data_IF_113453052819
#
_entry.id   IF_113453052819
#
_cell.length_a   1.000
_cell.length_b   1.000
_cell.length_c   1.000
_cell.angle_alpha   90.00
_cell.angle_beta   90.00
_cell.angle_gamma   90.00
#
_symmetry.space_group_name_H-M   'P 1'
#
loop_
_entity.id
_entity.type
_entity.pdbx_description
1 polymer ?
#
# COMPACT_ATOMS: atom_id res chain seq x y z
N UNK A 1 67.27 -19.34 29.51
CA UNK A 1 67.97 -20.25 30.80
C UNK A 1 67.56 -21.67 30.64
N UNK A 2 68.67 -22.39 30.58
CA UNK A 2 68.56 -23.86 30.49
C UNK A 2 68.78 -24.14 31.94
N UNK A 3 67.27 -25.19 31.97
CA UNK A 3 67.20 -25.88 33.53
C UNK A 3 67.07 -27.14 33.12
N UNK A 4 68.00 -28.41 33.19
CA UNK A 4 68.48 -29.72 33.42
C UNK A 4 67.36 -29.69 34.58
N UNK A 5 66.86 -30.98 34.46
CA UNK A 5 66.75 -31.89 35.73
C UNK A 5 65.85 -33.04 35.27
N UNK A 6 66.33 -33.91 35.15
CA UNK A 6 66.66 -35.26 35.68
C UNK A 6 65.58 -36.18 36.32
N UNK A 7 65.48 -37.17 35.58
CA UNK A 7 64.41 -38.44 35.38
C UNK A 7 65.27 -39.23 36.60
N UNK A 8 64.27 -39.37 37.83
CA UNK A 8 64.65 -40.21 39.17
C UNK A 8 64.48 -41.78 38.84
N UNK A 9 65.03 -42.56 38.48
CA UNK A 9 64.80 -43.64 38.77
C UNK A 9 64.79 -44.23 40.12
N UNK A 10 63.54 -45.35 40.58
CA UNK A 10 63.50 -45.39 41.92
C UNK A 10 64.27 -46.77 42.22
N UNK A 11 65.39 -46.51 42.83
CA UNK A 11 66.59 -47.48 43.31
C UNK A 11 66.48 -48.71 44.21
N UNK A 12 66.50 -49.78 43.82
CA UNK A 12 66.55 -50.99 44.19
C UNK A 12 66.78 -50.77 45.40
N UNK A 13 66.00 -51.55 46.71
CA UNK A 13 66.77 -51.38 48.17
C UNK A 13 66.10 -53.13 48.90
N UNK A 14 66.93 -53.80 48.68
CA UNK A 14 66.75 -55.24 49.77
C UNK A 14 66.63 -54.75 51.29
N UNK A 15 66.02 -55.73 52.02
CA UNK A 15 66.28 -56.26 53.15
C UNK A 15 66.30 -57.97 53.48
N UNK A 16 67.63 -58.18 54.28
CA UNK A 16 67.80 -59.62 54.36
C UNK A 16 67.05 -60.13 55.01
N UNK A 17 66.81 -62.03 55.04
CA UNK A 17 67.06 -62.96 55.35
C UNK A 17 66.39 -63.25 57.33
N UNK A 18 65.46 -63.97 57.35
CA UNK A 18 65.30 -64.47 58.38
C UNK A 18 64.89 -66.05 57.93
N UNK A 19 65.09 -66.72 58.95
CA UNK A 19 65.24 -68.13 58.55
C UNK A 19 64.09 -68.70 59.76
N UNK A 20 63.28 -69.67 58.98
CA UNK A 20 62.82 -70.86 60.01
C UNK A 20 62.03 -71.80 59.07
N UNK A 21 62.57 -73.07 58.21
CA UNK A 21 61.90 -74.08 58.08
C UNK A 21 60.46 -74.62 58.96
N UNK A 22 59.67 -75.32 58.10
CA UNK A 22 60.00 -76.71 58.41
C UNK A 22 59.43 -77.46 57.01
N UNK A 23 60.75 -77.90 56.65
CA UNK A 23 60.48 -78.90 55.47
C UNK A 23 58.59 -79.93 55.60
N UNK A 24 58.39 -79.95 53.83
CA UNK A 24 57.58 -81.22 53.93
C UNK A 24 57.96 -81.40 52.50
N UNK A 25 58.17 -82.57 52.17
CA UNK A 25 58.25 -83.58 51.15
C UNK A 25 57.51 -84.00 50.33
N UNK A 26 57.24 -83.02 48.77
CA UNK A 26 57.05 -84.65 47.80
C UNK A 26 57.40 -84.07 46.33
N UNK A 27 58.24 -84.66 45.98
CA UNK A 27 58.75 -84.68 44.56
C UNK A 27 57.21 -84.97 43.38
N UNK A 28 57.23 -84.38 42.57
CA UNK A 28 56.99 -84.54 41.18
C UNK A 28 58.05 -83.69 40.49
N UNK A 29 58.05 -84.48 38.76
CA UNK A 29 59.06 -83.96 37.98
C UNK A 29 57.94 -82.81 37.34
N UNK A 30 57.86 -81.21 37.05
CA UNK A 30 57.00 -80.80 36.23
C UNK A 30 57.98 -79.69 35.68
N UNK A 31 58.97 -79.85 34.72
CA UNK A 31 59.29 -79.22 33.62
C UNK A 31 59.05 -77.37 34.03
N UNK A 32 60.27 -77.09 34.49
CA UNK A 32 60.65 -75.88 34.20
C UNK A 32 60.50 -75.25 32.46
N UNK A 33 59.37 -74.67 32.39
CA UNK A 33 59.13 -74.35 30.88
C UNK A 33 59.24 -72.38 31.69
N UNK A 34 59.98 -71.95 30.86
CA UNK A 34 60.39 -70.06 31.06
C UNK A 34 59.11 -69.92 30.60
N UNK A 35 58.05 -68.94 31.23
CA UNK A 35 56.60 -68.49 30.95
C UNK A 35 56.46 -67.49 29.88
N UNK A 36 57.78 -67.53 28.55
CA UNK A 36 58.18 -66.42 27.95
C UNK A 36 58.11 -67.48 26.46
N UNK A 37 58.12 -68.49 26.19
CA UNK A 37 58.47 -69.11 25.58
C UNK A 37 57.10 -69.21 24.29
N UNK A 38 57.60 -69.00 23.11
CA UNK A 38 55.93 -68.77 21.99
C UNK A 38 55.49 -70.11 22.09
N UNK A 39 54.83 -70.95 22.16
CA UNK A 39 53.48 -72.02 21.89
C UNK A 39 53.66 -72.17 20.72
N UNK A 40 53.54 -73.22 19.47
CA UNK A 40 53.17 -73.65 18.56
C UNK A 40 52.28 -74.35 18.10
N UNK A 41 50.86 -73.92 17.59
CA UNK A 41 50.22 -74.63 17.10
C UNK A 41 49.43 -74.96 15.70
N UNK A 42 49.36 -75.83 15.48
CA UNK A 42 49.45 -76.14 13.54
C UNK A 42 48.87 -74.74 13.12
N UNK A 43 49.83 -73.95 12.42
CA UNK A 43 49.29 -72.77 11.64
C UNK A 43 49.71 -71.44 12.18
N UNK A 44 49.78 -71.20 13.71
CA UNK A 44 49.97 -69.88 14.38
C UNK A 44 50.93 -70.14 15.66
N UNK A 45 51.39 -68.69 16.25
CA UNK A 45 52.34 -68.98 17.11
C UNK A 45 51.33 -68.39 18.31
N UNK A 46 51.53 -68.88 19.56
CA UNK A 46 50.79 -68.28 20.63
C UNK A 46 52.02 -67.58 21.44
N UNK A 47 52.36 -66.44 21.90
CA UNK A 47 52.63 -65.12 22.73
C UNK A 47 52.24 -65.21 23.80
N UNK A 48 52.20 -65.81 24.85
CA UNK A 48 51.73 -65.41 26.46
C UNK A 48 52.43 -64.02 26.67
N UNK A 49 50.98 -63.10 27.17
CA UNK A 49 51.84 -62.12 27.63
C UNK A 49 52.92 -61.58 28.81
N UNK A 50 53.46 -60.81 28.39
CA UNK A 50 54.19 -60.37 29.08
C UNK A 50 53.47 -60.12 30.20
N UNK A 51 53.49 -60.68 31.44
CA UNK A 51 52.69 -60.30 32.59
C UNK A 51 53.16 -58.80 33.24
N UNK A 52 54.63 -58.52 33.54
CA UNK A 52 55.67 -57.58 33.65
C UNK A 52 55.12 -56.35 32.71
N UNK A 53 55.22 -56.42 31.87
CA UNK A 53 54.51 -54.97 30.65
C UNK A 53 53.04 -54.93 30.61
N UNK A 54 52.35 -55.82 30.88
CA UNK A 54 50.80 -55.34 30.99
C UNK A 54 50.97 -54.78 32.14
N UNK A 55 51.01 -55.57 33.46
CA UNK A 55 51.28 -54.48 34.80
C UNK A 55 51.60 -53.26 34.50
N UNK A 56 52.58 -53.10 34.11
CA UNK A 56 53.08 -51.08 33.75
C UNK A 56 52.35 -50.45 32.93
N UNK A 57 51.81 -51.35 31.55
CA UNK A 57 50.90 -51.10 30.51
C UNK A 57 49.23 -50.06 31.86
N UNK A 58 48.37 -51.30 32.31
CA UNK A 58 47.82 -51.15 33.21
C UNK A 58 47.68 -50.16 34.56
N UNK A 59 48.87 -50.25 34.82
CA UNK A 59 49.29 -49.10 35.94
C UNK A 59 49.73 -47.68 35.25
N UNK A 60 50.28 -47.51 34.04
CA UNK A 60 50.20 -46.49 33.36
C UNK A 60 48.82 -45.53 32.72
N UNK A 61 48.09 -46.81 32.57
CA UNK A 61 46.88 -46.40 31.80
C UNK A 61 45.74 -45.82 33.03
N UNK A 62 45.64 -46.15 34.46
CA UNK A 62 45.11 -45.89 35.83
C UNK A 62 45.76 -44.62 35.96
N UNK A 63 47.06 -44.03 36.17
CA UNK A 63 47.34 -42.72 36.40
C UNK A 63 47.27 -42.05 35.00
N UNK A 64 47.01 -42.06 33.65
CA UNK A 64 46.89 -41.57 33.17
C UNK A 64 45.09 -40.91 33.14
N UNK A 65 44.51 -42.44 33.36
CA UNK A 65 43.09 -41.57 33.87
C UNK A 65 42.95 -40.58 34.86
N UNK A 66 43.69 -41.25 35.72
CA UNK A 66 43.27 -40.33 37.20
C UNK A 66 44.21 -38.86 36.74
N UNK A 67 44.95 -38.46 35.99
CA UNK A 67 45.38 -37.48 35.93
C UNK A 67 44.73 -36.72 34.66
N UNK A 68 44.07 -37.35 33.61
CA UNK A 68 42.64 -36.62 32.91
C UNK A 68 41.51 -36.26 33.70
N UNK A 69 41.39 -37.14 34.73
CA UNK A 69 39.96 -36.54 35.39
C UNK A 69 40.26 -35.40 36.29
N UNK A 70 41.54 -34.98 37.23
CA UNK A 70 42.17 -34.14 37.64
C UNK A 70 42.11 -32.87 36.99
N UNK A 71 42.71 -33.04 35.58
CA UNK A 71 42.50 -32.26 35.08
C UNK A 71 41.36 -31.30 34.31
N UNK A 72 40.27 -32.18 33.97
CA UNK A 72 38.69 -32.02 33.86
C UNK A 72 38.43 -31.16 34.75
N UNK A 73 38.21 -32.03 36.26
CA UNK A 73 37.77 -30.79 37.60
C UNK A 73 38.48 -29.57 37.50
N UNK A 74 39.79 -29.52 37.61
CA UNK A 74 40.82 -28.28 37.49
C UNK A 74 40.07 -27.49 36.17
N UNK A 75 39.66 -27.75 35.16
CA UNK A 75 39.56 -27.05 33.91
C UNK A 75 38.15 -27.14 34.01
N UNK A 76 37.11 -27.32 34.79
CA UNK A 76 35.96 -27.58 34.61
C UNK A 76 35.16 -26.16 35.07
N UNK A 77 34.67 -25.63 34.23
CA UNK A 77 33.90 -24.03 34.31
C UNK A 77 32.84 -24.37 35.21
N UNK A 78 32.99 -23.48 35.98
CA UNK A 78 31.91 -23.43 37.19
C UNK A 78 30.49 -23.19 36.81
N UNK A 79 29.36 -23.93 37.64
CA UNK A 79 28.16 -23.28 36.99
C UNK A 79 27.95 -21.20 36.97
N UNK A 80 27.69 -21.27 35.51
CA UNK A 80 27.49 -19.67 35.12
C UNK A 80 25.84 -19.40 35.70
N UNK A 81 25.75 -18.85 36.93
CA UNK A 81 24.58 -18.17 37.56
C UNK A 81 24.53 -16.77 37.46
N UNK A 82 24.78 -16.44 35.83
CA UNK A 82 24.73 -15.09 35.00
C UNK A 82 23.06 -15.42 34.70
N UNK A 83 22.62 -14.33 35.01
CA UNK A 83 21.05 -14.04 33.96
C UNK A 83 21.38 -13.93 33.04
N UNK A 84 20.31 -14.95 31.72
CA UNK A 84 20.54 -14.18 30.63
C UNK A 84 20.70 -12.88 30.43
N UNK A 85 22.11 -12.16 29.75
CA UNK A 85 22.15 -11.36 29.37
C UNK A 85 21.14 -10.45 27.77
N UNK A 86 20.36 -9.47 28.08
CA UNK A 86 19.08 -9.55 26.74
C UNK A 86 19.93 -9.14 25.91
N UNK A 87 20.61 -10.10 25.37
CA UNK A 87 21.08 -9.43 23.41
C UNK A 87 20.11 -9.43 22.58
N UNK A 88 19.63 -7.99 22.50
CA UNK A 88 18.77 -7.63 21.52
C UNK A 88 17.74 -7.01 22.08
N UNK A 89 17.21 -5.38 20.95
CA UNK A 89 15.95 -4.68 20.90
C UNK A 89 15.80 -4.17 22.41
N UNK A 90 15.90 -3.15 22.74
CA UNK A 90 15.55 -2.67 23.93
C UNK A 90 13.80 -2.54 24.21
N UNK A 91 13.04 -2.71 23.28
CA UNK A 91 11.76 -2.71 23.49
C UNK A 91 11.14 -4.42 23.35
N UNK A 92 10.18 -4.25 24.22
CA UNK A 92 9.18 -5.53 23.95
C UNK A 92 8.60 -6.10 23.00
N UNK A 93 8.30 -7.23 22.65
CA UNK A 93 7.35 -7.53 21.39
C UNK A 93 6.36 -6.84 21.04
N UNK A 94 5.44 -6.89 22.61
CA UNK A 94 4.62 -6.47 22.41
C UNK A 94 4.57 -4.56 22.08
N UNK A 95 5.52 -3.90 22.67
CA UNK A 95 5.75 -2.66 22.78
C UNK A 95 5.83 -2.48 21.17
N UNK A 96 6.83 -3.04 20.21
CA UNK A 96 6.84 -3.15 18.55
C UNK A 96 5.68 -3.32 18.22
N UNK A 97 5.17 -4.19 18.54
CA UNK A 97 3.58 -4.45 18.04
C UNK A 97 2.59 -3.22 18.12
N UNK A 98 2.97 -2.90 19.13
CA UNK A 98 1.79 -1.45 19.13
C UNK A 98 2.27 -0.61 18.64
N UNK A 99 3.66 -0.22 18.12
CA UNK A 99 4.24 0.68 17.84
C UNK A 99 4.01 0.84 15.85
N UNK A 100 4.44 -0.61 15.80
CA UNK A 100 4.03 -0.65 14.21
C UNK A 100 2.40 -0.52 13.57
N UNK A 101 1.35 -0.54 14.68
CA UNK A 101 -0.34 -0.54 14.74
C UNK A 101 -0.69 0.72 14.70
N UNK A 102 0.40 1.57 15.62
CA UNK A 102 -0.02 3.07 15.55
C UNK A 102 0.24 4.01 14.14
N UNK A 103 2.19 3.57 13.77
CA UNK A 103 2.20 4.02 12.58
C UNK A 103 1.66 3.89 11.46
N UNK A 104 1.02 2.32 11.69
CA UNK A 104 -0.18 1.90 10.53
C UNK A 104 -1.11 2.95 10.13
N UNK A 105 -1.89 3.38 11.34
CA UNK A 105 -2.65 3.78 11.68
C UNK A 105 -2.49 5.18 11.15
N UNK A 106 -1.60 6.13 11.76
CA UNK A 106 -0.50 7.03 11.38
C UNK A 106 -0.33 7.62 10.01
N UNK A 107 0.43 6.86 9.52
CA UNK A 107 0.40 6.69 7.89
C UNK A 107 -0.94 6.83 6.84
N UNK A 108 -2.09 6.12 7.04
CA UNK A 108 -3.48 5.96 6.81
C UNK A 108 -4.07 7.09 6.66
N UNK A 109 -4.32 7.75 7.84
CA UNK A 109 -4.58 9.04 8.04
C UNK A 109 -4.03 9.94 7.71
N UNK A 110 -2.53 10.01 7.32
CA UNK A 110 -1.95 10.83 6.86
C UNK A 110 -2.21 11.15 4.98
N UNK A 111 -2.03 9.85 4.58
CA UNK A 111 -2.52 9.57 3.34
C UNK A 111 -3.74 9.87 2.83
N UNK A 112 -4.97 9.78 4.17
CA UNK A 112 -6.25 10.50 3.89
C UNK A 112 -6.25 12.31 3.46
N UNK A 113 -5.66 12.79 4.10
CA UNK A 113 -5.35 14.19 4.77
C UNK A 113 -4.55 14.87 3.13
N UNK A 114 -3.97 14.02 2.62
CA UNK A 114 -3.17 14.52 1.55
C UNK A 114 -4.12 14.28 0.59
N UNK A 115 -4.90 13.09 0.12
CA UNK A 115 -5.79 12.74 -0.68
C UNK A 115 -6.51 14.00 -0.89
N UNK A 116 -7.24 14.60 0.19
CA UNK A 116 -8.60 15.29 0.47
C UNK A 116 -7.88 16.52 -0.15
N UNK A 117 -6.19 17.60 0.82
CA UNK A 117 -6.19 18.26 -0.20
C UNK A 117 -5.92 18.36 -1.48
N UNK A 118 -5.25 17.60 -1.97
CA UNK A 118 -4.74 17.02 -3.87
C UNK A 118 -6.04 17.84 -4.29
N UNK A 119 -7.65 16.86 -3.75
CA UNK A 119 -8.86 16.94 -4.62
C UNK A 119 -9.42 18.16 -4.70
N UNK A 120 -9.15 18.38 -3.15
CA UNK A 120 -9.46 19.76 -2.74
C UNK A 120 -8.94 21.40 -4.03
N UNK A 121 -7.96 21.22 -4.01
CA UNK A 121 -7.03 21.72 -5.01
C UNK A 121 -7.15 21.94 -6.89
N UNK A 122 -7.35 20.64 -6.91
CA UNK A 122 -8.00 20.06 -8.24
C UNK A 122 -9.74 20.49 -8.59
N UNK A 123 -10.34 20.56 -7.50
CA UNK A 123 -11.73 21.11 -7.75
C UNK A 123 -11.45 22.67 -7.60
N UNK A 124 -10.65 23.47 -7.18
CA UNK A 124 -10.77 24.86 -7.05
C UNK A 124 -10.29 24.90 -8.57
N UNK A 125 -9.28 24.58 -9.14
CA UNK A 125 -8.52 25.10 -10.03
C UNK A 125 -9.52 24.59 -11.25
N UNK A 126 -10.18 23.50 -11.45
CA UNK A 126 -11.52 23.31 -12.16
C UNK A 126 -12.40 24.20 -12.34
N UNK A 127 -12.89 24.64 -10.76
CA UNK A 127 -14.09 25.65 -10.96
C UNK A 127 -13.44 26.93 -11.18
N UNK A 128 -12.18 27.33 -11.38
CA UNK A 128 -11.41 28.86 -11.76
C UNK A 128 -11.24 28.52 -13.58
N UNK A 129 -11.28 27.51 -13.81
CA UNK A 129 -11.13 27.01 -15.47
C UNK A 129 -12.33 27.39 -16.07
N UNK A 130 -13.66 26.71 -15.25
CA UNK A 130 -14.84 26.91 -15.58
C UNK A 130 -15.58 28.18 -15.20
N UNK A 131 -15.38 28.98 -14.53
CA UNK A 131 -15.45 30.46 -14.57
C UNK A 131 -14.85 31.54 -15.51
N UNK A 132 -13.49 30.92 -15.66
CA UNK A 132 -12.70 31.50 -16.78
C UNK A 132 -14.04 31.54 -18.37
N UNK A 133 -14.08 30.12 -18.29
CA UNK A 133 -14.24 29.90 -19.75
C UNK A 133 -16.16 30.31 -19.65
N UNK A 134 -16.96 30.50 -18.59
CA UNK A 134 -18.22 31.01 -18.69
C UNK A 134 -18.02 32.65 -18.84
N UNK A 135 -16.68 33.02 -18.41
CA UNK A 135 -16.76 34.69 -18.19
C UNK A 135 -16.03 35.10 -19.78
N UNK A 136 -15.08 34.08 -20.65
CA UNK A 136 -14.92 34.65 -22.00
C UNK A 136 -16.44 34.60 -22.70
N UNK A 137 -17.57 33.30 -22.65
CA UNK A 137 -18.64 33.23 -23.46
C UNK A 137 -19.66 34.07 -23.07
N UNK A 138 -19.44 34.92 -21.89
CA UNK A 138 -20.49 36.11 -21.53
C UNK A 138 -19.73 37.19 -22.45
N UNK A 139 -18.51 37.27 -22.46
CA UNK A 139 -18.12 38.33 -23.10
C UNK A 139 -17.86 38.65 -24.48
N UNK A 140 -18.01 36.99 -25.25
CA UNK A 140 -18.15 36.54 -26.49
C UNK A 140 -19.73 37.01 -26.96
N UNK A 141 -20.95 36.83 -26.09
CA UNK A 141 -21.75 36.82 -25.83
C UNK A 141 -22.37 38.33 -26.29
N UNK A 142 -22.03 39.20 -25.19
CA UNK A 142 -21.96 40.84 -24.77
C UNK A 142 -21.52 41.12 -26.36
N UNK A 143 -20.61 41.49 -26.75
CA UNK A 143 -19.66 42.10 -28.12
C UNK A 143 -20.84 41.25 -29.43
N UNK A 144 -21.23 40.15 -29.07
CA UNK A 144 -22.40 39.86 -30.53
C UNK A 144 -23.48 40.53 -30.59
N UNK A 145 -23.93 40.85 -29.59
CA UNK A 145 -24.98 41.37 -28.87
C UNK A 145 -25.13 42.91 -29.63
N UNK A 146 -24.21 43.92 -29.13
CA UNK A 146 -23.35 44.90 -29.24
C UNK A 146 -23.52 45.29 -30.83
N UNK A 147 -22.74 43.82 -31.58
CA UNK A 147 -22.36 44.20 -32.91
C UNK A 147 -23.84 43.99 -33.59
N UNK A 148 -25.20 43.02 -33.17
CA UNK A 148 -26.47 43.31 -33.69
C UNK A 148 -27.18 44.31 -33.80
N UNK A 149 -26.71 45.29 -32.38
CA UNK A 149 -27.72 46.12 -32.13
C UNK A 149 -27.45 47.45 -32.63
N UNK A 150 -25.62 47.47 -33.34
CA UNK A 150 -25.30 48.60 -34.15
C UNK A 150 -25.63 48.05 -35.71
N UNK A 151 -25.99 47.01 -36.12
CA UNK A 151 -26.71 46.93 -37.49
C UNK A 151 -28.00 46.86 -37.59
N UNK A 152 -28.78 46.52 -36.55
CA UNK A 152 -30.04 46.73 -36.27
C UNK A 152 -30.36 48.56 -36.24
N UNK A 153 -29.65 49.24 -35.60
CA UNK A 153 -30.08 50.71 -35.47
C UNK A 153 -29.68 51.47 -36.73
N UNK A 154 -28.62 50.73 -37.87
CA UNK A 154 -28.26 50.98 -39.05
C UNK A 154 -29.13 50.81 -39.83
N UNK A 155 -29.84 49.44 -40.00
CA UNK A 155 -31.01 49.36 -40.72
C UNK A 155 -32.18 50.27 -39.98
N UNK A 156 -32.16 50.68 -39.07
CA UNK A 156 -33.55 51.23 -38.80
C UNK A 156 -33.90 52.61 -39.04
N UNK A 157 -32.12 53.11 -39.67
CA UNK A 157 -32.25 54.35 -40.24
C UNK A 157 -32.38 54.13 -41.12
N UNK A 158 -31.66 53.29 -42.33
CA UNK A 158 -32.25 53.29 -43.50
C UNK A 158 -33.47 53.39 -44.11
N UNK A 159 -34.32 52.31 -42.67
CA UNK A 159 -35.98 52.26 -43.12
C UNK A 159 -36.42 53.42 -42.83
N UNK A 160 -36.13 54.23 -41.44
CA UNK A 160 -37.08 55.64 -41.24
C UNK A 160 -36.62 56.90 -42.72
N UNK A 161 -35.55 56.74 -42.96
CA UNK A 161 -35.04 57.63 -44.32
C UNK A 161 -35.78 57.04 -45.99
N UNK A 162 -36.10 55.56 -45.95
CA UNK A 162 -36.79 55.25 -47.72
C UNK A 162 -38.50 55.60 -46.58
N UNK A 163 -38.71 55.70 -45.15
CA UNK A 163 -40.56 55.84 -45.31
C UNK A 163 -40.67 57.50 -45.21
N UNK A 164 -39.75 57.83 -44.69
CA UNK A 164 -39.72 59.28 -45.06
C UNK A 164 -39.96 60.06 -46.35
N UNK A 165 -39.08 59.23 -47.80
CA UNK A 165 -38.67 59.21 -48.37
C UNK A 165 -40.04 58.98 -49.42
N UNK A 166 -40.45 58.08 -48.87
CA UNK A 166 -41.96 56.85 -49.74
C UNK A 166 -43.10 58.20 -49.08
N UNK A 167 -43.75 58.62 -48.13
CA UNK A 167 -44.40 59.62 -47.46
C UNK A 167 -44.07 60.88 -48.07
N UNK A 168 -43.25 61.30 -48.50
CA UNK A 168 -43.06 62.99 -49.34
C UNK A 168 -43.34 62.47 -51.07
N UNK A 169 -43.52 61.57 -51.30
CA UNK A 169 -43.52 61.14 -52.48
C UNK A 169 -45.15 60.90 -52.71
N UNK A 170 -45.42 59.93 -51.72
CA UNK A 170 -46.77 59.96 -51.54
C UNK A 170 -47.93 61.59 -51.22
N UNK A 171 -47.49 62.20 -50.57
CA UNK A 171 -48.07 63.43 -49.96
C UNK A 171 -48.23 64.12 -51.77
N UNK A 172 -46.66 64.35 -51.91
CA UNK A 172 -46.95 65.05 -53.52
C UNK A 172 -47.85 64.67 -54.22
N UNK A 173 -47.97 63.35 -54.26
CA UNK A 173 -49.06 62.28 -55.61
C UNK A 173 -50.45 63.26 -55.15
N UNK A 174 -50.54 63.29 -53.74
CA UNK A 174 -52.11 63.64 -52.83
C UNK A 174 -52.18 65.00 -53.83
N UNK A 175 -51.12 66.09 -53.28
CA UNK A 175 -50.96 67.22 -53.40
C UNK A 175 -51.02 67.62 -55.17
N UNK A 176 -50.82 66.57 -55.99
CA UNK A 176 -51.20 66.72 -56.89
C UNK A 176 -52.68 66.03 -57.82
N UNK A 177 -52.99 65.08 -57.28
CA UNK A 177 -54.55 64.75 -57.26
C UNK A 177 -55.59 64.83 -56.38
N UNK A 178 -55.21 66.18 -55.88
CA UNK A 178 -56.27 67.23 -55.65
C UNK A 178 -57.14 67.83 -56.67
N UNK A 179 -55.93 67.82 -57.58
CA UNK A 179 -56.62 68.53 -58.56
C UNK A 179 -57.41 67.64 -59.89
N UNK A 180 -57.92 66.90 -59.31
CA UNK A 180 -58.59 65.56 -60.09
C UNK A 180 -59.52 64.65 -58.77
N UNK A 181 -60.97 64.96 -59.35
CA UNK A 181 -61.85 64.00 -58.43
C UNK A 181 -61.43 62.73 -58.31
N UNK A 182 -61.84 62.44 -56.78
CA UNK A 182 -61.58 61.11 -56.72
C UNK A 182 -63.18 60.74 -55.98
N UNK A 183 -64.00 59.40 -56.96
CA UNK A 183 -64.99 59.08 -56.20
C UNK A 183 -64.62 57.63 -54.94
N UNK A 184 -65.29 58.36 -54.56
CA UNK A 184 -65.34 57.69 -52.68
C UNK A 184 -65.85 56.01 -53.10
N UNK A 185 -65.46 54.99 -53.18
CA UNK A 185 -66.30 53.69 -52.86
C UNK A 185 -66.09 53.73 -51.80
N UNK A 186 -67.04 53.59 -51.02
CA UNK A 186 -66.93 53.48 -49.16
C UNK A 186 -68.02 51.58 -49.57
N UNK A 187 -67.06 50.76 -49.44
CA UNK A 187 -67.09 49.14 -49.16
C UNK A 187 -67.30 49.40 -47.41
N UNK A 188 -68.34 48.85 -46.61
CA UNK A 188 -68.20 48.84 -45.56
C UNK A 188 -68.36 47.28 -45.02
N UNK A 189 -67.52 46.59 -45.78
CA UNK A 189 -67.27 44.98 -45.18
C UNK A 189 -65.53 45.04 -44.26
N UNK A 190 -65.66 44.00 -43.58
CA UNK A 190 -64.78 43.90 -42.61
C UNK A 190 -63.44 43.70 -43.83
N UNK A 191 -62.42 44.15 -43.46
CA UNK A 191 -61.11 44.17 -44.64
C UNK A 191 -60.74 42.88 -44.69
N UNK A 192 -60.16 41.78 -45.80
CA UNK A 192 -59.82 40.57 -45.92
C UNK A 192 -58.34 40.50 -44.94
N UNK A 193 -58.41 41.19 -44.85
CA UNK A 193 -56.67 41.63 -43.43
C UNK A 193 -57.41 41.31 -42.23
N UNK A 194 -58.40 41.81 -41.99
CA UNK A 194 -58.35 41.47 -40.09
C UNK A 194 -59.47 40.35 -40.09
N UNK A 195 -60.03 39.80 -41.24
CA UNK A 195 -60.50 38.10 -41.26
C UNK A 195 -59.12 37.01 -41.20
N UNK A 196 -58.22 37.63 -42.00
CA UNK A 196 -56.96 36.77 -41.75
C UNK A 196 -55.88 36.87 -40.18
N UNK A 197 -56.18 38.07 -39.79
CA UNK A 197 -55.59 37.95 -38.51
C UNK A 197 -56.39 37.34 -37.52
N UNK A 198 -57.60 37.47 -37.41
CA UNK A 198 -58.71 36.31 -36.97
C UNK A 198 -58.21 35.05 -36.77
N UNK A 199 -58.52 34.39 -38.01
CA UNK A 199 -58.40 33.18 -38.28
C UNK A 199 -56.48 33.37 -37.86
N UNK A 200 -55.83 33.92 -38.01
CA UNK A 200 -54.11 33.28 -37.18
C UNK A 200 -54.25 33.67 -35.35
N UNK A 201 -55.02 34.36 -35.12
CA UNK A 201 -55.05 34.65 -33.48
C UNK A 201 -55.83 32.93 -32.34
N UNK A 202 -56.97 33.10 -33.61
CA UNK A 202 -57.75 31.81 -32.73
C UNK A 202 -57.46 30.49 -33.06
N UNK A 203 -56.13 30.11 -34.05
CA UNK A 203 -55.46 28.92 -34.64
C UNK A 203 -53.84 28.86 -33.64
N UNK A 204 -53.73 30.04 -32.93
CA UNK A 204 -52.72 30.75 -31.97
C UNK A 204 -53.30 29.71 -30.52
N UNK A 205 -54.42 30.61 -30.65
CA UNK A 205 -55.26 29.99 -29.00
C UNK A 205 -55.60 28.12 -29.00
N UNK A 206 -55.52 28.42 -30.00
CA UNK A 206 -56.20 26.90 -30.36
C UNK A 206 -55.00 25.52 -30.15
N UNK A 207 -53.70 26.03 -30.13
CA UNK A 207 -51.89 25.59 -30.50
C UNK A 207 -52.32 25.74 -28.59
N UNK A 208 -52.00 27.00 -28.01
CA UNK A 208 -51.84 27.41 -26.71
C UNK A 208 -52.58 26.14 -25.57
N UNK A 209 -53.93 26.23 -25.98
CA UNK A 209 -54.67 25.65 -25.27
C UNK A 209 -54.18 23.95 -24.81
N UNK A 210 -54.14 23.77 -26.26
CA UNK A 210 -53.70 22.33 -26.43
C UNK A 210 -52.27 21.81 -25.37
N UNK A 211 -51.36 22.94 -25.95
CA UNK A 211 -50.10 23.08 -24.89
C UNK A 211 -50.33 23.05 -23.92
N UNK A 212 -51.51 23.59 -23.04
CA UNK A 212 -51.65 23.97 -21.69
C UNK A 212 -52.33 22.45 -21.20
N UNK A 213 -53.37 21.72 -21.65
CA UNK A 213 -53.87 20.60 -21.74
C UNK A 213 -52.56 19.54 -21.26
N UNK A 214 -51.74 19.30 -22.30
CA UNK A 214 -50.45 18.01 -22.26
C UNK A 214 -49.60 18.85 -21.24
N UNK A 215 -49.67 19.60 -20.72
CA UNK A 215 -48.32 20.61 -19.42
C UNK A 215 -49.48 19.59 -18.17
N UNK A 216 -50.90 19.91 -18.31
CA UNK A 216 -51.80 19.62 -16.44
C UNK A 216 -51.46 17.78 -17.12
N UNK A 217 -51.50 17.24 -18.28
CA UNK A 217 -51.43 15.43 -18.32
C UNK A 217 -50.00 15.50 -17.63
N UNK A 218 -49.57 15.66 -18.28
CA UNK A 218 -48.31 15.79 -17.12
C UNK A 218 -47.76 16.29 -16.32
N UNK A 219 -48.55 16.90 -15.32
CA UNK A 219 -48.65 17.17 -13.97
C UNK A 219 -49.33 15.74 -13.33
N UNK A 220 -50.23 15.93 -13.77
CA UNK A 220 -51.05 14.38 -12.95
C UNK A 220 -49.93 13.10 -13.24
N UNK A 221 -49.66 13.01 -14.49
CA UNK A 221 -48.68 11.69 -14.64
C UNK A 221 -47.70 11.87 -13.68
N UNK A 222 -47.04 12.51 -13.32
CA UNK A 222 -45.72 12.89 -12.28
C UNK A 222 -46.55 12.61 -10.83
N UNK A 223 -46.51 11.30 -10.34
CA UNK A 223 -46.58 10.88 -8.88
C UNK A 223 -46.71 12.00 -8.17
N UNK A 224 -47.81 12.79 -7.07
CA UNK A 224 -47.48 13.13 -6.09
C UNK A 224 -46.21 12.98 -5.17
N UNK A 225 -45.22 12.68 -5.13
CA UNK A 225 -44.31 12.14 -3.79
C UNK A 225 -43.83 13.71 -2.79
N UNK A 226 -45.70 13.92 -2.29
CA UNK A 226 -45.03 14.64 -1.25
C UNK A 226 -46.26 14.00 -0.16
N UNK A 227 -45.54 14.21 0.80
CA UNK A 227 -45.56 13.80 2.38
C UNK A 227 -46.54 11.83 3.02
N UNK A 228 -44.74 11.60 2.97
CA UNK A 228 -45.38 10.85 4.68
C UNK A 228 -43.91 10.87 5.18
N UNK A 229 -43.26 11.75 5.76
CA UNK A 229 -42.76 11.47 7.00
C UNK A 229 -43.28 12.23 8.12
N UNK A 230 -43.99 11.62 8.94
CA UNK A 230 -43.80 11.34 10.66
C UNK A 230 -43.33 9.73 11.25
#
# INVERSE_FOLDING_TARGET
MFGSNAWQEPGDSNPDVNANAPVNANTDPQTQQDPTQPRHSDGFTMIPPIESRRSKLQMMAQKEEEDLQRWKEANRPGPVQLAPERLGGAVSLAEARERQLLELRRSKLQKQLRKEEIDRQRKQAEEEENDRMKAKQREKTERLEERREQEERQRREVLQQDHLRKTKQFLQRVERSDAAPLAVTSASHTSPWARAQEYRSERREEENTALQLKKEEQRKKVPCQIYNHC
#
